data_IF_484292192481
#
_entry.id   IF_484292192481
#
_cell.length_a   1.000
_cell.length_b   1.000
_cell.length_c   1.000
_cell.angle_alpha   90.00
_cell.angle_beta   90.00
_cell.angle_gamma   90.00
#
_symmetry.space_group_name_H-M   'P 1'
#
loop_
_entity.id
_entity.type
_entity.pdbx_description
1 polymer ?
#
# COMPACT_ATOMS: atom_id res chain seq x y z
N UNK A 1 -12.20 -15.87 10.45
CA UNK A 1 -12.67 -14.61 9.82
C UNK A 1 -11.79 -13.57 9.48
N UNK A 2 -10.97 -13.28 10.92
CA UNK A 2 -9.92 -12.33 10.64
C UNK A 2 -9.17 -12.45 9.21
N UNK A 3 -8.57 -13.69 9.07
CA UNK A 3 -7.55 -14.12 7.77
C UNK A 3 -8.50 -14.11 6.59
N UNK A 4 -10.09 -13.96 6.61
CA UNK A 4 -10.45 -13.72 5.47
C UNK A 4 -10.69 -12.07 5.20
N UNK A 5 -10.45 -11.62 6.11
CA UNK A 5 -10.48 -10.06 5.89
C UNK A 5 -9.09 -9.66 5.49
N UNK A 6 -7.82 -10.08 6.05
CA UNK A 6 -6.58 -9.89 5.47
C UNK A 6 -6.45 -10.19 3.82
N UNK A 7 -7.04 -11.41 3.48
CA UNK A 7 -7.19 -12.05 2.21
C UNK A 7 -7.83 -10.34 0.91
N UNK A 8 -9.21 -10.44 1.57
CA UNK A 8 -9.74 -9.06 1.04
C UNK A 8 -9.36 -8.02 0.84
N UNK A 9 -8.42 -7.27 2.20
CA UNK A 9 -7.46 -6.47 2.27
C UNK A 9 -6.34 -6.26 0.96
N UNK A 10 -5.80 -7.56 1.25
CA UNK A 10 -4.66 -7.84 0.66
C UNK A 10 -4.87 -7.73 -1.26
N UNK A 11 -6.17 -8.20 -1.36
CA UNK A 11 -6.30 -8.47 -2.56
C UNK A 11 -7.20 -6.55 -3.47
N UNK A 12 -7.88 -6.21 -2.63
CA UNK A 12 -8.06 -4.73 -2.92
C UNK A 12 -7.06 -3.68 -2.95
N UNK A 13 -5.81 -4.18 -1.96
CA UNK A 13 -4.68 -3.56 -2.49
C UNK A 13 -3.78 -3.56 -3.89
N UNK A 14 -4.25 -5.11 -4.10
CA UNK A 14 -3.57 -5.24 -5.70
C UNK A 14 -4.67 -4.73 -6.74
N UNK A 15 -5.59 -4.50 -6.52
CA UNK A 15 -6.78 -3.78 -7.27
C UNK A 15 -6.35 -2.41 -7.50
N UNK A 16 -5.89 -1.87 -6.75
CA UNK A 16 -5.65 -0.66 -6.04
C UNK A 16 -4.54 -0.22 -6.99
N UNK A 17 -3.27 -1.27 -6.63
CA UNK A 17 -2.11 -1.30 -7.86
C UNK A 17 -2.06 -1.32 -9.18
N UNK A 18 -3.14 -2.44 -9.50
CA UNK A 18 -3.33 -2.58 -10.60
C UNK A 18 -3.64 -1.40 -11.46
N UNK A 19 -4.52 -0.65 -11.11
CA UNK A 19 -5.12 0.61 -11.47
C UNK A 19 -3.94 1.88 -11.75
N UNK A 20 -3.28 2.17 -10.56
CA UNK A 20 -2.20 3.14 -10.60
C UNK A 20 -0.83 2.74 -11.83
N UNK A 21 -0.86 1.20 -11.85
CA UNK A 21 0.20 1.05 -12.71
C UNK A 21 -0.61 0.78 -14.22
N UNK A 22 -2.19 0.87 -14.52
CA UNK A 22 -2.72 0.61 -15.42
C UNK A 22 -2.42 -0.92 -16.03
N UNK A 23 -2.27 -1.95 -15.47
CA UNK A 23 -2.22 -3.33 -15.53
C UNK A 23 -3.31 -4.02 -15.49
N UNK A 24 -3.50 -5.17 -16.00
CA UNK A 24 -4.53 -6.15 -16.09
C UNK A 24 -4.42 -7.29 -14.84
N UNK A 25 -4.78 -7.43 -13.81
CA UNK A 25 -4.90 -8.32 -12.54
C UNK A 25 -5.27 -10.06 -13.69
N UNK A 26 -4.61 -10.91 -13.27
CA UNK A 26 -5.02 -12.14 -14.41
C UNK A 26 -5.12 -13.26 -12.75
N UNK A 27 -5.76 -14.34 -12.18
CA UNK A 27 -5.69 -15.10 -10.85
C UNK A 27 -4.43 -15.76 -10.93
N UNK A 28 -3.46 -15.83 -12.22
CA UNK A 28 -1.72 -16.54 -11.52
C UNK A 28 -1.54 -15.21 -11.01
N UNK A 29 -1.23 -14.11 -11.51
CA UNK A 29 -0.81 -12.90 -10.57
C UNK A 29 -1.55 -12.39 -9.12
N UNK A 30 -2.77 -12.98 -8.98
CA UNK A 30 -3.41 -12.93 -7.75
C UNK A 30 -2.83 -13.70 -6.64
N UNK A 31 -2.73 -15.06 -6.65
CA UNK A 31 -2.16 -16.17 -6.33
C UNK A 31 -0.87 -15.98 -5.93
N UNK A 32 -0.55 -15.93 -6.85
CA UNK A 32 1.25 -14.73 -6.44
C UNK A 32 1.78 -14.13 -5.33
N UNK A 33 0.85 -13.26 -5.69
CA UNK A 33 0.94 -12.63 -4.86
C UNK A 33 0.62 -12.43 -3.27
N UNK A 34 -0.14 -13.08 -3.21
CA UNK A 34 -0.80 -13.28 -2.04
C UNK A 34 0.05 -14.23 -1.52
N UNK A 35 0.87 -15.66 -1.82
CA UNK A 35 1.45 -16.30 -1.39
C UNK A 35 2.79 -15.26 -0.95
N UNK A 36 3.61 -14.22 -1.91
CA UNK A 36 4.70 -13.37 -1.37
C UNK A 36 4.12 -12.53 -0.24
N UNK A 37 3.47 -12.39 -0.18
CA UNK A 37 2.43 -11.29 1.00
C UNK A 37 2.83 -12.50 2.42
N UNK A 38 2.23 -13.11 2.49
CA UNK A 38 2.48 -14.23 3.53
C UNK A 38 3.94 -14.61 3.97
N UNK A 39 4.59 -14.92 2.68
CA UNK A 39 6.17 -15.21 2.90
C UNK A 39 6.97 -14.38 2.89
N UNK A 40 6.83 -12.63 2.51
CA UNK A 40 7.16 -12.02 3.22
C UNK A 40 6.48 -11.23 4.48
N UNK A 41 5.81 -11.65 5.18
CA UNK A 41 5.19 -11.39 6.40
C UNK A 41 5.71 -12.47 7.41
N UNK A 42 6.00 -14.00 7.08
CA UNK A 42 7.00 -14.87 7.95
C UNK A 42 7.93 -14.68 7.85
N UNK A 43 8.81 -13.94 6.99
CA UNK A 43 9.82 -13.64 6.93
C UNK A 43 10.39 -12.18 7.96
N UNK A 44 9.45 -11.37 7.84
CA UNK A 44 9.30 -10.19 8.70
C UNK A 44 8.87 -10.78 10.53
N UNK A 45 8.44 -11.69 10.76
CA UNK A 45 7.98 -12.36 11.90
C UNK A 45 9.42 -13.17 12.67
N UNK A 46 9.76 -14.17 11.87
CA UNK A 46 11.07 -14.89 11.94
C UNK A 46 12.33 -13.66 11.98
N UNK A 47 12.24 -12.96 11.14
CA UNK A 47 13.61 -12.16 11.50
C UNK A 47 13.50 -11.11 12.49
N UNK A 48 12.19 -10.48 12.72
CA UNK A 48 12.19 -9.25 13.99
C UNK A 48 11.75 -9.66 14.94
N UNK A 49 11.05 -10.84 15.36
CA UNK A 49 9.91 -11.27 16.28
C UNK A 49 10.80 -10.72 17.51
N UNK A 50 11.96 -11.45 18.27
CA UNK A 50 12.88 -11.43 18.67
C UNK A 50 13.46 -9.93 19.13
N UNK A 51 13.74 -9.11 18.20
CA UNK A 51 14.44 -7.60 18.36
C UNK A 51 13.12 -6.38 18.82
N UNK A 52 13.62 -5.70 19.66
CA UNK A 52 13.21 -4.16 19.86
C UNK A 52 12.81 -3.24 18.52
N UNK A 53 13.19 -4.16 17.30
CA UNK A 53 12.73 -3.41 16.02
C UNK A 53 11.40 -3.96 15.37
N UNK A 54 10.70 -5.24 15.98
CA UNK A 54 9.28 -5.78 15.56
C UNK A 54 8.58 -4.61 14.88
N UNK A 55 8.40 -3.25 15.25
CA UNK A 55 7.20 -2.66 15.13
C UNK A 55 7.86 -1.84 13.56
N UNK A 56 9.14 -1.44 13.62
CA UNK A 56 9.55 -0.94 12.75
C UNK A 56 9.42 -2.04 11.49
N UNK A 57 9.98 -3.70 11.55
CA UNK A 57 9.47 -4.38 10.76
C UNK A 57 8.21 -4.51 10.41
N UNK A 58 7.15 -4.85 10.95
CA UNK A 58 5.71 -4.63 10.14
C UNK A 58 5.31 -3.75 9.47
N UNK A 59 6.02 -2.59 9.65
CA UNK A 59 5.71 -1.29 8.69
C UNK A 59 6.27 -1.75 7.60
N UNK A 60 7.16 -2.24 7.11
CA UNK A 60 8.14 -2.53 6.05
C UNK A 60 6.95 -3.56 5.38
N UNK A 61 6.59 -4.55 6.14
CA UNK A 61 5.76 -6.04 5.71
C UNK A 61 5.38 -4.86 4.02
N UNK A 62 4.50 -4.08 4.17
CA UNK A 62 3.22 -4.14 2.72
C UNK A 62 4.48 -3.37 1.80
N UNK A 63 5.18 -1.57 2.05
CA UNK A 63 6.38 -1.87 1.41
C UNK A 63 6.66 -2.69 0.54
N UNK A 64 7.61 -3.62 1.62
CA UNK A 64 8.47 -4.95 0.54
C UNK A 64 8.19 -5.76 -0.50
N UNK A 65 6.78 -5.87 0.28
CA UNK A 65 5.90 -6.88 -0.75
C UNK A 65 5.44 -5.83 -1.85
N UNK A 66 4.77 -4.76 -1.66
CA UNK A 66 4.56 -4.34 -2.98
C UNK A 66 6.16 -3.56 -3.83
N UNK A 67 7.12 -3.80 -3.47
CA UNK A 67 8.33 -3.30 -4.25
C UNK A 67 8.61 -4.81 -4.93
N UNK A 68 8.29 -6.25 -4.19
CA UNK A 68 8.43 -7.21 -4.90
C UNK A 68 7.59 -7.38 -6.21
N UNK A 69 6.08 -7.07 -5.48
CA UNK A 69 5.46 -7.63 -6.78
C UNK A 69 5.37 -6.44 -8.17
N UNK A 70 5.80 -5.13 -7.74
CA UNK A 70 6.14 -4.89 -8.54
C UNK A 70 6.96 -4.81 -9.85
N UNK A 71 8.58 -5.48 -9.02
CA UNK A 71 9.64 -6.02 -10.00
C UNK A 71 9.02 -6.94 -10.87
N UNK A 72 8.02 -8.01 -9.76
CA UNK A 72 7.61 -9.20 -10.57
C UNK A 72 6.73 -9.08 -11.74
N UNK A 73 6.52 -7.54 -12.17
CA UNK A 73 5.52 -7.18 -13.46
C UNK A 73 6.67 -7.01 -14.59
N UNK A 74 7.84 -6.89 -14.42
CA UNK A 74 8.41 -6.25 -15.42
C UNK A 74 8.58 -5.60 -16.37
N UNK A 75 7.73 -5.02 -16.54
CA UNK A 75 7.45 -3.17 -17.70
C UNK A 75 8.33 -1.97 -16.63
N UNK A 76 8.32 -2.36 -15.49
CA UNK A 76 9.10 -1.11 -14.87
C UNK A 76 10.55 -1.48 -14.46
N UNK A 77 10.63 -2.71 -14.17
CA UNK A 77 12.50 -2.73 -14.25
C UNK A 77 13.84 -2.07 -14.65
N UNK A 78 13.35 -0.90 -15.56
CA UNK A 78 14.76 -0.23 -16.07
C UNK A 78 14.63 1.05 -15.36
N UNK A 79 13.40 1.41 -14.26
CA UNK A 79 12.79 2.64 -14.15
C UNK A 79 12.83 2.78 -12.10
N UNK A 80 13.58 2.91 -11.86
CA UNK A 80 13.54 2.65 -10.04
C UNK A 80 12.62 4.14 -9.48
N UNK A 81 12.68 4.72 -10.25
CA UNK A 81 11.97 5.77 -9.94
C UNK A 81 10.13 5.64 -9.71
N UNK A 82 9.64 4.78 -10.64
CA UNK A 82 8.43 4.70 -11.23
C UNK A 82 8.29 3.57 -10.33
N UNK A 83 9.08 2.30 -10.04
CA UNK A 83 9.45 1.12 -9.25
C UNK A 83 8.42 1.85 -7.80
N UNK A 84 9.38 2.50 -7.18
CA UNK A 84 9.01 3.44 -6.06
C UNK A 84 7.85 3.71 -6.04
N UNK A 85 7.74 4.85 -7.02
CA UNK A 85 6.40 5.68 -7.23
C UNK A 85 4.95 4.81 -7.37
N UNK A 86 4.55 3.97 -8.07
CA UNK A 86 3.83 2.78 -8.02
C UNK A 86 3.77 1.28 -7.43
N UNK A 87 4.85 1.29 -6.36
CA UNK A 87 4.67 0.84 -5.15
C UNK A 87 4.34 1.35 -3.76
N UNK A 88 4.94 2.93 -3.68
CA UNK A 88 4.57 3.09 -2.10
C UNK A 88 3.58 4.35 -2.77
N UNK A 89 3.13 4.61 -3.37
CA UNK A 89 1.72 6.00 -3.65
C UNK A 89 0.34 4.94 -3.16
N UNK A 90 0.17 4.03 -3.35
CA UNK A 90 -1.17 3.15 -3.03
C UNK A 90 -1.06 3.00 -1.66
N UNK A 91 -0.23 2.72 -0.97
CA UNK A 91 0.13 2.79 0.35
C UNK A 91 -0.14 3.88 0.94
N UNK A 92 0.74 5.36 0.86
CA UNK A 92 0.56 5.66 1.46
C UNK A 92 -0.83 6.49 1.27
N UNK A 93 -1.20 6.75 -0.13
CA UNK A 93 -2.70 7.47 -0.06
C UNK A 93 -3.72 6.60 0.55
N UNK A 94 -3.37 5.34 0.61
CA UNK A 94 -4.12 4.38 1.61
C UNK A 94 -3.95 4.41 3.28
N UNK A 95 -2.82 4.59 3.97
CA UNK A 95 -2.43 4.81 5.09
C UNK A 95 -3.18 6.27 5.17
N UNK A 96 -2.84 7.35 4.80
CA UNK A 96 -3.43 9.02 4.54
C UNK A 96 -4.95 8.56 4.50
N UNK A 97 -5.81 7.92 3.98
CA UNK A 97 -7.69 8.08 4.20
C UNK A 97 -7.72 7.20 5.35
N UNK A 98 -7.00 6.16 5.73
CA UNK A 98 -7.23 5.49 7.00
C UNK A 98 -7.09 6.30 8.13
N UNK A 99 -6.40 6.87 8.33
CA UNK A 99 -5.97 7.93 9.33
C UNK A 99 -6.96 9.17 9.25
N UNK A 100 -6.98 9.57 8.32
CA UNK A 100 -7.93 10.65 8.60
C UNK A 100 -9.50 10.19 8.14
N UNK A 101 -9.81 9.19 8.10
CA UNK A 101 -11.09 8.42 9.18
C UNK A 101 -11.14 8.10 10.44
N UNK A 102 -10.18 7.48 10.80
CA UNK A 102 -9.67 7.48 12.45
C UNK A 102 -9.17 8.80 13.16
N UNK A 103 -9.25 9.89 12.53
CA UNK A 103 -8.90 11.19 13.35
C UNK A 103 -10.22 11.62 13.25
N UNK A 104 -10.90 12.09 11.91
CA UNK A 104 -11.82 12.94 11.79
C UNK A 104 -13.25 12.23 11.98
N UNK A 105 -13.19 11.33 11.98
CA UNK A 105 -14.69 10.64 11.59
C UNK A 105 -14.70 9.60 12.78
N UNK A 106 -14.51 8.69 12.94
CA UNK A 106 -13.70 7.34 14.16
C UNK A 106 -14.24 7.96 15.48
N UNK A 107 -13.22 8.88 15.40
CA UNK A 107 -13.03 9.63 16.72
C UNK A 107 -13.48 10.72 17.74
N UNK A 108 -14.95 10.71 16.53
CA UNK A 108 -16.06 11.67 17.11
C UNK A 108 -17.29 11.23 17.11
N UNK A 109 -17.10 9.64 16.91
CA UNK A 109 -18.25 9.09 17.12
C UNK A 109 -17.88 8.19 18.14
N UNK A 110 -18.68 7.78 19.42
CA UNK A 110 -18.35 6.75 20.65
C UNK A 110 -18.21 5.44 20.19
N UNK A 111 -19.40 5.12 19.61
CA UNK A 111 -19.68 3.87 19.12
C UNK A 111 -18.76 3.09 18.39
N UNK A 112 -18.31 4.00 16.99
CA UNK A 112 -16.98 3.76 16.12
C UNK A 112 -15.76 3.70 16.80
N UNK A 113 -15.56 4.46 17.78
CA UNK A 113 -14.31 4.65 18.06
C UNK A 113 -14.39 3.07 19.24
N UNK A 114 -15.03 2.59 19.70
CA UNK A 114 -14.95 1.69 20.85
C UNK A 114 -15.04 0.66 19.58
N UNK A 115 -15.87 0.32 18.97
CA UNK A 115 -15.57 -0.85 17.75
C UNK A 115 -14.22 -0.73 17.05
N UNK A 116 -13.29 0.62 16.14
CA UNK A 116 -12.24 0.44 15.71
C UNK A 116 -10.95 0.13 17.10
N UNK A 117 -10.91 0.39 18.37
CA UNK A 117 -10.35 -0.32 19.08
C UNK A 117 -10.37 -1.79 19.31
N UNK A 118 -11.21 -2.51 18.85
CA UNK A 118 -11.18 -3.76 18.43
C UNK A 118 -10.31 -3.94 17.40
N UNK A 119 -9.44 -5.46 17.24
CA UNK A 119 -8.87 -5.98 15.85
C UNK A 119 -9.62 -5.96 14.86
N UNK A 120 -11.47 -6.39 14.70
CA UNK A 120 -11.82 -7.00 14.24
C UNK A 120 -12.67 -5.12 13.19
N UNK A 121 -12.86 -4.48 13.96
CA UNK A 121 -13.10 -3.13 13.69
C UNK A 121 -11.65 -2.45 12.96
N UNK A 122 -10.63 -2.41 13.10
CA UNK A 122 -9.94 -1.15 12.97
C UNK A 122 -9.35 -2.52 11.26
N UNK A 123 -9.58 -3.41 11.18
CA UNK A 123 -9.51 -4.18 9.70
C UNK A 123 -10.63 -3.60 8.98
N UNK A 124 -11.87 -3.38 9.46
CA UNK A 124 -13.11 -2.95 9.07
C UNK A 124 -12.74 -1.48 8.35
N UNK A 125 -12.16 -1.00 9.07
CA UNK A 125 -12.42 0.46 8.53
C UNK A 125 -11.04 0.53 7.58
N UNK A 126 -9.98 -0.48 7.97
CA UNK A 126 -9.10 -0.46 6.52
C UNK A 126 -9.40 -0.63 5.20
N UNK A 127 -10.08 -1.80 5.06
CA UNK A 127 -10.84 -2.29 4.06
C UNK A 127 -11.87 -1.10 3.62
N UNK A 128 -12.53 -0.25 4.80
CA UNK A 128 -12.95 0.86 4.34
C UNK A 128 -12.35 1.84 3.20
N UNK A 129 -11.01 1.96 3.78
CA UNK A 129 -10.20 3.08 3.31
C UNK A 129 -9.83 2.49 2.06
N UNK A 130 -9.37 1.11 1.89
CA UNK A 130 -8.76 0.93 0.68
C UNK A 130 -10.28 1.08 -0.31
N UNK A 131 -11.10 0.69 0.22
CA UNK A 131 -12.41 0.39 -1.10
C UNK A 131 -12.20 2.15 -1.55
N UNK A 132 -12.54 3.02 -0.41
CA UNK A 132 -12.23 4.84 -0.60
C UNK A 132 -10.89 5.27 -2.15
N UNK A 133 -10.29 4.34 -1.36
CA UNK A 133 -9.10 4.77 -2.09
C UNK A 133 -8.97 4.11 -4.23
N UNK A 134 -9.41 3.04 -3.79
CA UNK A 134 -10.17 2.04 -5.23
C UNK A 134 -10.71 3.33 -6.25
N UNK A 135 -11.79 3.71 -5.48
CA UNK A 135 -12.70 4.57 -5.98
C UNK A 135 -12.04 6.06 -6.70
N UNK A 136 -11.07 6.48 -5.60
CA UNK A 136 -10.72 7.62 -5.92
C UNK A 136 -9.51 7.33 -7.05
N UNK A 137 -8.90 6.53 -6.77
CA UNK A 137 -7.84 6.27 -8.25
C UNK A 137 -8.45 5.92 -9.39
N UNK A 138 -9.96 5.12 -9.44
CA UNK A 138 -10.19 4.74 -10.71
C UNK A 138 -10.60 6.50 -11.10
N UNK A 139 -11.40 7.46 -10.50
CA UNK A 139 -11.50 8.42 -11.03
C UNK A 139 -10.23 9.26 -11.74
N UNK A 140 -9.02 9.18 -11.26
CA UNK A 140 -8.38 9.90 -11.62
C UNK A 140 -7.03 9.01 -12.32
N UNK A 141 -7.75 7.96 -12.83
CA UNK A 141 -6.77 6.77 -13.50
C UNK A 141 -5.96 7.77 -15.04
N UNK A 142 -6.57 8.47 -15.34
CA UNK A 142 -6.09 9.05 -17.12
C UNK A 142 -5.00 9.75 -16.29
N UNK A 143 -4.45 10.40 -15.01
CA UNK A 143 -3.32 11.22 -14.71
C UNK A 143 -2.15 10.18 -14.28
N UNK A 144 -2.41 9.12 -14.45
CA UNK A 144 -1.48 8.32 -13.81
C UNK A 144 -0.74 7.28 -15.09
N UNK A 145 -1.82 7.49 -15.79
CA UNK A 145 -0.88 6.54 -17.26
C UNK A 145 -0.05 7.26 -17.84
N UNK A 146 -0.01 8.57 -17.75
CA UNK A 146 1.03 9.42 -18.44
C UNK A 146 2.42 9.57 -18.13
N UNK A 147 2.35 9.04 -16.67
CA UNK A 147 3.66 8.62 -16.35
C UNK A 147 4.61 7.15 -16.74
N UNK A 148 3.96 6.37 -17.34
CA UNK A 148 4.35 5.07 -18.02
C UNK A 148 5.26 6.01 -19.31
N UNK A 149 5.35 7.71 -19.51
CA UNK A 149 5.93 7.57 -21.13
C UNK A 149 7.54 7.58 -21.03
N UNK A 150 7.96 6.38 -21.84
CA UNK A 150 9.14 6.38 -22.30
C UNK A 150 10.77 7.63 -21.68
N UNK A 151 9.93 8.89 -22.31
CA UNK A 151 10.88 9.77 -21.56
C UNK A 151 10.46 10.78 -20.61
N UNK A 152 10.67 10.57 -19.41
CA UNK A 152 9.89 11.68 -18.67
C UNK A 152 11.09 12.78 -18.78
N UNK A 153 10.84 13.77 -18.57
CA UNK A 153 11.41 14.96 -18.45
C UNK A 153 12.13 15.10 -17.17
N UNK A 154 13.13 16.07 -16.89
CA UNK A 154 14.21 15.84 -15.73
C UNK A 154 13.33 16.73 -14.14
N UNK A 155 12.14 17.29 -15.08
CA UNK A 155 11.14 17.98 -13.92
C UNK A 155 10.74 16.87 -13.07
N UNK A 156 9.95 16.15 -13.73
CA UNK A 156 8.88 14.86 -13.77
C UNK A 156 9.62 14.36 -12.91
N UNK A 157 11.21 13.48 -13.39
CA UNK A 157 11.57 12.73 -12.41
C UNK A 157 12.27 13.35 -11.09
N UNK A 158 12.50 14.94 -11.03
CA UNK A 158 12.93 15.20 -10.06
C UNK A 158 11.53 15.29 -8.84
N UNK A 159 10.26 15.26 -9.32
CA UNK A 159 8.82 15.48 -8.43
C UNK A 159 8.81 14.11 -7.68
N UNK A 160 9.06 12.88 -8.73
CA UNK A 160 8.80 11.87 -8.60
C UNK A 160 10.23 11.13 -7.57
N UNK A 161 10.88 11.48 -7.67
CA UNK A 161 12.21 10.94 -6.51
C UNK A 161 11.99 11.39 -5.22
N UNK A 162 11.57 12.78 -5.32
CA UNK A 162 11.46 13.70 -3.68
C UNK A 162 9.60 13.16 -3.31
N UNK A 163 8.83 13.06 -4.11
CA UNK A 163 7.73 12.32 -3.53
C UNK A 163 7.71 11.06 -2.68
N UNK A 164 8.55 9.96 -3.66
CA UNK A 164 8.89 8.67 -3.04
C UNK A 164 10.26 9.01 -1.82
N UNK A 165 10.71 9.80 -1.65
CA UNK A 165 11.73 9.95 -0.74
C UNK A 165 10.67 10.42 0.40
N UNK A 166 9.56 11.51 0.36
CA UNK A 166 9.30 11.62 1.04
C UNK A 166 7.75 10.86 1.37
N UNK A 167 7.50 9.70 1.00
CA UNK A 167 6.68 8.51 1.27
C UNK A 167 7.67 7.66 2.11
N UNK A 168 9.07 7.33 1.60
CA UNK A 168 9.70 6.81 2.66
C UNK A 168 10.16 7.18 3.79
N UNK A 169 10.03 8.34 4.10
CA UNK A 169 10.44 8.96 5.06
C UNK A 169 8.97 9.36 5.84
N UNK A 170 7.75 9.21 5.64
CA UNK A 170 6.86 8.93 6.01
C UNK A 170 6.59 7.44 6.38
N UNK A 171 7.05 6.35 6.44
CA UNK A 171 6.84 4.92 6.31
C UNK A 171 8.01 4.62 7.50
N UNK A 172 9.14 5.33 7.66
CA UNK A 172 10.09 5.12 8.54
C UNK A 172 10.19 6.35 9.85
N UNK A 173 9.83 6.92 9.72
CA UNK A 173 9.63 7.74 10.82
C UNK A 173 8.29 7.35 11.49
N UNK A 174 8.62 7.30 12.71
CA UNK A 174 7.22 6.59 13.97
C UNK A 174 6.03 7.84 14.10
N UNK A 175 5.05 7.46 13.65
CA UNK A 175 4.19 8.02 14.00
C UNK A 175 3.69 8.28 15.56
N UNK A 176 4.70 9.58 16.12
CA UNK A 176 4.41 9.55 17.55
C UNK A 176 3.22 10.35 17.77
#
# INVERSE_FOLDING_TARGET
>A
MIFLLDIIGVFLLLCIHSKVVDERLNLKKVVVSIILYYLSTLLFIVVFESTEFYFFGSLLIYPTFFILYTLSIGELRSKVSLLLFYSLFPLGFWDVIKNFLGYFVISKIPILHRLYETNLGTMIFSLLAEIIVFFLISLFRYNFSHLKIKNLDTKTKFILITADTLMLAYFILPSY
#
